data_IF_300086027633
#
_entry.id   IF_300086027633
#
_cell.length_a   1.000
_cell.length_b   1.000
_cell.length_c   1.000
_cell.angle_alpha   90.00
_cell.angle_beta   90.00
_cell.angle_gamma   90.00
#
_symmetry.space_group_name_H-M   'P 1'
#
loop_
_entity.id
_entity.type
_entity.pdbx_description
1 polymer ?
#
# COMPACT_ATOMS: atom_id res chain seq x y z
N UNK A 1 -11.33 23.36 -54.06
CA UNK A 1 -12.21 22.49 -53.06
C UNK A 1 -11.23 21.36 -53.24
N UNK A 2 -10.45 20.64 -51.83
CA UNK A 2 -10.11 19.27 -51.62
C UNK A 2 -11.15 18.92 -50.55
N UNK A 3 -11.81 17.43 -50.73
CA UNK A 3 -12.60 16.65 -50.44
C UNK A 3 -11.53 15.69 -49.33
N UNK A 4 -11.51 15.79 -47.40
CA UNK A 4 -11.30 15.05 -47.10
C UNK A 4 -12.16 13.96 -46.91
N UNK A 5 -11.29 12.84 -47.54
CA UNK A 5 -12.16 11.29 -47.04
C UNK A 5 -11.87 10.67 -45.55
N UNK A 6 -12.58 10.69 -44.75
CA UNK A 6 -12.53 10.07 -43.59
C UNK A 6 -12.68 8.80 -43.79
N UNK A 7 -11.76 8.02 -43.46
CA UNK A 7 -11.12 6.67 -43.46
C UNK A 7 -11.82 6.22 -42.26
N UNK A 8 -13.19 5.41 -41.38
CA UNK A 8 -13.69 4.71 -40.59
C UNK A 8 -12.68 3.48 -40.73
N UNK A 9 -12.35 3.29 -39.74
CA UNK A 9 -11.63 1.63 -39.41
C UNK A 9 -12.28 0.81 -38.37
N UNK A 10 -13.09 -0.43 -38.85
CA UNK A 10 -14.06 -0.73 -38.38
C UNK A 10 -13.18 -1.94 -37.39
N UNK A 11 -13.36 -1.85 -36.32
CA UNK A 11 -12.31 -2.98 -35.20
C UNK A 11 -13.23 -3.79 -35.11
N UNK A 12 -12.84 -5.16 -35.82
CA UNK A 12 -13.52 -6.09 -35.86
C UNK A 12 -12.79 -7.11 -34.46
N UNK A 13 -13.81 -7.36 -33.60
CA UNK A 13 -13.46 -7.56 -32.25
C UNK A 13 -13.72 -8.86 -32.48
N UNK A 14 -13.01 -10.70 -32.10
CA UNK A 14 -12.69 -11.62 -33.01
C UNK A 14 -13.35 -11.65 -31.34
N UNK A 15 -14.74 -12.64 -30.74
CA UNK A 15 -15.00 -13.08 -29.67
C UNK A 15 -14.45 -14.05 -30.46
N UNK A 16 -13.65 -15.44 -29.65
CA UNK A 16 -13.32 -16.62 -29.33
C UNK A 16 -13.96 -16.89 -28.53
N UNK A 17 -15.18 -17.85 -29.22
CA UNK A 17 -16.18 -18.79 -28.47
C UNK A 17 -15.58 -19.83 -28.30
N UNK A 18 -14.85 -20.46 -27.02
CA UNK A 18 -14.34 -21.50 -26.68
C UNK A 18 -15.41 -22.20 -26.25
N UNK A 19 -16.07 -23.33 -26.93
CA UNK A 19 -17.25 -24.49 -26.82
C UNK A 19 -16.64 -25.43 -26.00
N UNK A 20 -16.00 -25.36 -24.41
CA UNK A 20 -15.48 -26.88 -24.16
C UNK A 20 -16.99 -27.91 -23.41
N UNK A 21 -16.53 -28.96 -24.05
CA UNK A 21 -17.78 -29.64 -23.59
C UNK A 21 -17.51 -30.36 -22.14
N UNK A 22 -18.13 -29.97 -21.36
CA UNK A 22 -18.06 -30.36 -19.83
C UNK A 22 -18.18 -31.84 -19.47
N UNK A 23 -17.47 -32.77 -19.39
CA UNK A 23 -17.36 -33.99 -19.26
C UNK A 23 -17.27 -33.39 -17.72
N UNK A 24 -18.44 -34.00 -17.15
CA UNK A 24 -18.89 -34.52 -15.55
C UNK A 24 -18.16 -35.52 -14.96
N UNK A 25 -16.96 -35.52 -14.61
CA UNK A 25 -16.45 -36.30 -13.48
C UNK A 25 -15.93 -35.43 -12.43
N UNK A 26 -16.44 -36.05 -11.56
CA UNK A 26 -15.92 -35.69 -9.65
C UNK A 26 -16.14 -34.14 -9.58
N UNK A 27 -17.36 -33.79 -8.82
CA UNK A 27 -18.19 -33.05 -8.02
C UNK A 27 -16.81 -32.08 -7.12
N UNK A 28 -15.49 -31.18 -7.58
CA UNK A 28 -15.14 -30.28 -6.84
C UNK A 28 -15.40 -28.80 -7.92
N UNK A 29 -16.38 -28.04 -7.44
CA UNK A 29 -16.77 -26.85 -8.36
C UNK A 29 -14.99 -26.09 -7.80
N UNK A 30 -14.25 -25.90 -8.62
CA UNK A 30 -12.88 -25.02 -8.63
C UNK A 30 -13.70 -23.81 -8.54
N UNK A 31 -13.65 -23.23 -7.67
CA UNK A 31 -14.30 -21.76 -7.58
C UNK A 31 -13.85 -20.58 -8.42
N UNK A 32 -14.54 -20.29 -9.55
CA UNK A 32 -13.69 -19.33 -10.42
C UNK A 32 -13.53 -17.89 -9.92
N UNK A 33 -13.16 -18.15 -8.54
CA UNK A 33 -12.57 -16.76 -7.61
C UNK A 33 -11.38 -17.06 -7.61
N UNK A 34 -10.74 -18.24 -7.97
CA UNK A 34 -9.38 -18.04 -7.53
C UNK A 34 -8.25 -18.15 -8.57
N UNK A 35 -8.75 -17.90 -9.75
CA UNK A 35 -8.45 -17.78 -11.11
C UNK A 35 -8.23 -16.54 -11.25
N UNK A 36 -9.32 -15.45 -10.86
CA UNK A 36 -9.50 -13.88 -10.80
C UNK A 36 -8.46 -13.18 -10.31
N UNK A 37 -7.80 -13.97 -8.92
CA UNK A 37 -7.21 -13.31 -7.97
C UNK A 37 -6.01 -13.09 -8.17
N UNK A 38 -5.15 -13.75 -9.43
CA UNK A 38 -4.05 -14.12 -9.56
C UNK A 38 -3.23 -12.75 -10.63
N UNK A 39 -4.59 -12.10 -11.41
CA UNK A 39 -4.24 -11.34 -12.62
C UNK A 39 -4.66 -9.52 -11.89
N UNK A 40 -4.81 -9.76 -10.73
CA UNK A 40 -4.87 -8.58 -10.07
C UNK A 40 -3.47 -7.21 -10.50
N UNK A 41 -3.91 -6.56 -10.42
CA UNK A 41 -2.70 -5.22 -10.63
C UNK A 41 -2.49 -4.83 -9.27
N UNK A 42 -1.13 -3.94 -9.15
CA UNK A 42 -1.18 -3.45 -8.05
C UNK A 42 -1.87 -2.14 -7.91
N UNK A 43 -2.42 -1.22 -6.41
CA UNK A 43 -3.01 -0.34 -6.61
C UNK A 43 -2.02 0.85 -7.03
N UNK A 44 -2.73 1.40 -7.87
CA UNK A 44 -1.90 2.68 -8.26
C UNK A 44 -2.12 3.80 -7.29
N UNK A 45 -1.20 4.78 -7.14
CA UNK A 45 -1.16 5.84 -6.14
C UNK A 45 -2.41 6.54 -6.79
N UNK A 46 -2.86 7.01 -7.57
CA UNK A 46 -4.48 7.41 -8.12
C UNK A 46 -5.48 6.98 -7.54
N UNK A 47 -5.58 5.65 -7.69
CA UNK A 47 -6.83 4.72 -7.10
C UNK A 47 -6.40 4.80 -5.57
N UNK A 48 -5.72 5.37 -5.14
CA UNK A 48 -5.70 4.82 -3.40
C UNK A 48 -5.74 6.46 -2.60
N UNK A 49 -6.68 6.45 -1.82
CA UNK A 49 -6.76 7.65 -0.31
C UNK A 49 -5.84 6.90 0.53
N UNK A 50 -5.07 8.04 1.38
CA UNK A 50 -4.46 7.66 2.43
C UNK A 50 -4.71 8.29 3.51
N UNK A 51 -4.64 8.06 4.95
CA UNK A 51 -5.19 8.64 6.00
C UNK A 51 -4.45 8.05 6.93
N UNK A 52 -3.73 8.93 7.80
CA UNK A 52 -3.15 8.83 9.23
C UNK A 52 -4.18 8.48 10.64
N UNK A 53 -4.03 7.24 11.11
CA UNK A 53 -4.63 7.27 12.44
C UNK A 53 -3.85 7.60 13.54
N UNK A 54 -4.44 7.37 14.84
CA UNK A 54 -3.87 7.64 16.15
C UNK A 54 -3.06 7.17 16.36
N UNK A 55 -2.32 7.52 17.33
CA UNK A 55 -0.68 7.15 17.29
C UNK A 55 -0.79 6.86 19.04
N UNK A 56 -0.86 5.67 18.96
CA UNK A 56 -0.86 4.68 20.17
C UNK A 56 1.29 4.85 20.72
N UNK A 57 0.93 4.92 22.12
CA UNK A 57 2.02 5.30 23.08
C UNK A 57 2.28 4.11 23.97
N UNK A 58 3.13 3.61 23.51
CA UNK A 58 3.89 1.90 24.59
C UNK A 58 4.88 2.75 25.91
N UNK A 59 5.28 1.72 26.24
CA UNK A 59 6.66 2.28 27.38
C UNK A 59 7.72 2.31 26.61
N UNK A 60 8.73 2.57 27.30
CA UNK A 60 10.03 3.06 26.80
C UNK A 60 10.17 3.79 25.08
N UNK A 61 8.75 4.82 25.06
CA UNK A 61 8.71 5.78 24.46
C UNK A 61 8.67 5.44 22.64
N UNK A 62 8.00 4.41 22.57
CA UNK A 62 7.57 3.31 21.69
C UNK A 62 6.46 4.12 21.18
N UNK A 63 6.34 4.55 19.66
CA UNK A 63 5.05 4.67 19.43
C UNK A 63 4.35 3.94 18.33
N UNK A 64 3.34 3.84 17.85
CA UNK A 64 2.35 3.41 16.51
C UNK A 64 1.62 4.22 15.85
N UNK A 65 1.71 4.13 14.40
CA UNK A 65 0.36 4.70 13.68
C UNK A 65 0.52 4.19 12.66
N UNK A 66 -0.90 3.92 12.55
CA UNK A 66 -1.92 3.24 11.43
C UNK A 66 -1.71 4.05 10.52
N UNK A 67 -1.79 3.56 9.07
CA UNK A 67 -2.10 4.38 7.91
C UNK A 67 -3.16 3.31 6.96
N UNK A 68 -4.28 3.77 6.90
CA UNK A 68 -5.29 3.33 6.01
C UNK A 68 -4.91 3.87 4.69
N UNK A 69 -5.17 2.69 3.93
CA UNK A 69 -5.41 3.13 2.20
C UNK A 69 -6.67 2.73 2.15
N UNK A 70 -7.44 3.15 1.68
CA UNK A 70 -8.44 3.49 0.54
C UNK A 70 -8.46 2.79 -0.87
N UNK A 71 -9.20 2.24 -1.79
CA UNK A 71 -9.08 1.89 -2.82
C UNK A 71 -10.58 2.97 -3.16
N UNK A 72 -10.01 4.36 -3.85
CA UNK A 72 -11.02 5.04 -4.18
C UNK A 72 -11.50 5.31 -5.60
N UNK A 73 -10.82 3.89 -6.88
CA UNK A 73 -10.89 3.80 -7.73
C UNK A 73 -12.00 2.92 -8.24
N UNK A 74 -12.46 2.53 -9.19
CA UNK A 74 -14.44 1.35 -9.76
C UNK A 74 -13.75 -0.08 -10.36
N UNK A 75 -12.86 -0.15 -9.80
CA UNK A 75 -11.76 -1.52 -10.17
C UNK A 75 -10.84 -1.66 -8.90
N UNK A 76 -11.11 -2.95 -8.86
CA UNK A 76 -10.44 -3.50 -7.40
C UNK A 76 -8.50 -3.90 -8.41
N UNK A 77 -7.73 -3.83 -6.98
CA UNK A 77 -6.54 -3.67 -6.90
C UNK A 77 -6.12 -4.98 -5.48
N UNK A 78 -4.64 -4.80 -5.78
CA UNK A 78 -3.90 -5.44 -4.50
C UNK A 78 -2.67 -4.69 -3.88
N UNK A 79 -2.73 -4.80 -2.91
CA UNK A 79 -1.53 -4.41 -2.05
C UNK A 79 -0.69 -5.80 -1.54
N UNK A 80 0.44 -5.86 -1.67
CA UNK A 80 1.09 -6.69 -1.27
C UNK A 80 2.89 -6.74 -0.79
N UNK A 81 3.11 -7.42 0.43
CA UNK A 81 4.00 -7.17 0.86
C UNK A 81 4.03 -5.89 2.10
N UNK A 82 4.93 -5.11 2.25
CA UNK A 82 5.43 -3.64 2.62
C UNK A 82 5.64 -2.65 2.10
N UNK A 83 5.31 -1.37 2.43
CA UNK A 83 5.35 -0.03 1.93
C UNK A 83 6.41 0.42 2.29
N UNK A 84 7.40 1.38 1.51
CA UNK A 84 8.40 2.05 1.99
C UNK A 84 8.42 3.45 2.38
N UNK A 85 9.11 3.45 3.69
CA UNK A 85 8.45 4.75 4.14
C UNK A 85 10.12 5.83 4.53
N UNK A 86 9.84 6.95 4.47
CA UNK A 86 11.03 7.46 4.03
C UNK A 86 10.83 9.33 4.81
N UNK A 87 11.66 9.58 5.95
CA UNK A 87 11.27 10.84 6.73
C UNK A 87 12.32 11.90 6.27
N UNK A 88 11.60 12.85 5.70
CA UNK A 88 12.43 13.83 5.02
C UNK A 88 12.78 15.15 5.59
N UNK A 89 13.43 15.57 5.64
CA UNK A 89 13.79 16.96 5.92
C UNK A 89 13.05 17.92 5.08
N UNK A 90 13.11 19.40 6.14
CA UNK A 90 11.81 20.53 5.00
C UNK A 90 12.75 20.44 3.53
N UNK A 91 13.92 20.62 3.20
CA UNK A 91 14.58 20.35 1.55
C UNK A 91 13.79 19.07 1.26
N UNK A 92 13.40 18.46 1.48
CA UNK A 92 12.63 17.17 1.11
C UNK A 92 13.97 15.91 0.59
N UNK A 93 15.00 15.75 1.49
CA UNK A 93 16.29 15.53 1.54
C UNK A 93 15.68 13.89 2.45
N UNK A 94 15.94 12.69 2.27
CA UNK A 94 15.53 11.79 2.99
C UNK A 94 16.97 11.49 3.98
N UNK A 95 15.71 11.48 5.13
CA UNK A 95 16.72 11.27 6.76
C UNK A 95 16.77 10.19 7.07
N UNK A 96 15.87 9.14 6.69
CA UNK A 96 15.81 7.85 7.72
C UNK A 96 14.84 7.45 6.74
N UNK A 97 15.29 6.23 6.85
CA UNK A 97 14.25 4.80 6.20
C UNK A 97 13.56 4.07 7.07
N UNK A 98 12.46 3.49 6.56
CA UNK A 98 12.00 2.45 8.08
C UNK A 98 12.47 0.79 6.97
N UNK A 99 12.76 0.10 8.15
CA UNK A 99 13.14 -1.08 8.09
C UNK A 99 11.83 -2.12 8.15
N UNK A 100 11.77 -2.83 7.00
CA UNK A 100 10.72 -4.02 7.43
C UNK A 100 10.79 -4.85 8.84
N UNK A 101 9.65 -4.73 9.49
CA UNK A 101 9.44 -5.35 10.57
C UNK A 101 9.36 -7.49 10.39
N UNK A 102 10.09 -7.85 11.12
CA UNK A 102 9.80 -9.05 11.01
C UNK A 102 8.67 -9.75 11.69
N UNK A 103 7.83 -10.80 10.54
CA UNK A 103 6.87 -11.21 10.72
C UNK A 103 6.98 -12.85 10.60
N UNK A 104 6.30 -13.67 11.46
CA UNK A 104 6.80 -14.98 11.12
C UNK A 104 5.07 -15.53 10.50
N UNK A 105 4.24 -14.66 10.47
CA UNK A 105 3.05 -14.92 9.29
C UNK A 105 3.47 -15.00 8.03
N UNK A 106 2.64 -15.45 7.46
CA UNK A 106 2.87 -15.18 5.64
C UNK A 106 2.10 -14.17 5.13
N UNK A 107 2.96 -13.47 4.32
CA UNK A 107 2.66 -11.87 3.78
C UNK A 107 1.88 -12.47 2.51
N UNK A 108 0.12 -11.94 3.10
CA UNK A 108 -0.47 -12.17 2.46
C UNK A 108 -1.04 -11.25 1.29
N UNK A 109 -1.64 -11.14 -0.10
CA UNK A 109 -2.04 -10.03 -0.83
C UNK A 109 -3.48 -9.47 -0.19
N UNK A 110 -3.47 -7.74 0.00
CA UNK A 110 -4.90 -7.34 0.62
C UNK A 110 -5.20 -7.05 -1.09
N UNK A 111 -6.23 -7.79 -1.18
CA UNK A 111 -7.61 -7.52 -2.70
C UNK A 111 -8.48 -6.39 -2.04
N UNK A 112 -8.25 -5.16 -2.92
CA UNK A 112 -8.84 -4.05 -2.34
C UNK A 112 -10.17 -3.72 -3.39
N UNK A 113 -11.54 -4.41 -3.71
CA UNK A 113 -12.53 -3.72 -3.67
C UNK A 113 -12.89 -2.04 -3.69
N UNK A 114 -13.31 -1.57 -4.34
CA UNK A 114 -13.97 -0.33 -4.55
C UNK A 114 -14.51 -0.08 -3.32
N UNK A 115 -13.62 1.27 -2.50
CA UNK A 115 -14.33 1.66 -0.83
C UNK A 115 -13.76 0.78 0.21
N UNK A 116 -13.37 -0.11 -0.02
CA UNK A 116 -12.36 -1.20 0.37
C UNK A 116 -11.17 -0.24 1.37
N UNK A 117 -10.79 -1.17 2.32
CA UNK A 117 -9.44 -0.84 2.80
C UNK A 117 -8.19 -1.78 3.03
N UNK A 118 -6.69 -1.16 3.13
CA UNK A 118 -5.76 -2.07 3.86
C UNK A 118 -5.49 -1.02 4.92
N UNK A 119 -4.30 -1.31 5.74
CA UNK A 119 -3.59 -0.67 6.44
C UNK A 119 -2.05 -1.50 6.85
N UNK A 120 -1.43 -0.50 7.51
CA UNK A 120 -0.24 -1.06 7.44
C UNK A 120 0.41 0.20 9.17
N UNK A 121 1.20 -0.36 9.73
CA UNK A 121 1.68 0.58 10.68
C UNK A 121 3.16 1.18 10.78
N UNK A 122 3.14 2.05 11.14
CA UNK A 122 4.79 2.77 11.17
C UNK A 122 5.11 2.67 13.02
N UNK A 123 6.11 1.83 13.11
CA UNK A 123 6.83 1.75 14.53
C UNK A 123 8.02 2.51 14.70
N UNK A 124 7.87 3.38 15.69
CA UNK A 124 9.16 4.24 15.56
C UNK A 124 9.59 4.62 17.75
N UNK A 125 10.97 4.59 17.70
CA UNK A 125 10.84 5.34 19.53
C UNK A 125 10.80 7.09 19.24
N UNK A 126 10.27 7.55 20.21
CA UNK A 126 10.03 8.73 20.06
C UNK A 126 11.13 9.68 21.19
N UNK A 127 12.11 9.01 21.86
CA UNK A 127 12.93 8.94 22.41
C UNK A 127 13.02 8.34 23.67
N UNK A 128 13.87 8.00 24.49
CA UNK A 128 13.61 7.57 25.74
C UNK A 128 15.37 7.32 26.37
N UNK A 129 15.48 6.91 27.18
CA UNK A 129 17.49 7.00 28.12
C UNK A 129 18.10 6.75 27.33
N UNK A 130 18.01 5.97 26.05
CA UNK A 130 19.47 6.00 25.12
C UNK A 130 19.58 7.08 25.09
N UNK A 131 19.21 8.45 24.69
CA UNK A 131 19.68 9.43 24.37
C UNK A 131 20.42 10.84 24.89
N UNK A 132 20.94 9.97 25.98
CA UNK A 132 21.65 10.89 26.61
C UNK A 132 20.81 12.43 27.16
N UNK A 133 19.48 12.34 27.68
CA UNK A 133 19.00 13.31 27.89
C UNK A 133 18.93 14.11 26.84
N UNK A 134 18.92 14.38 25.88
CA UNK A 134 19.01 15.38 24.07
C UNK A 134 17.81 14.68 23.73
N UNK A 135 17.15 15.90 23.46
CA UNK A 135 15.06 15.34 22.21
C UNK A 135 15.46 15.31 21.11
N UNK A 136 15.02 14.14 20.64
CA UNK A 136 14.96 13.18 19.21
C UNK A 136 14.70 14.51 18.24
N UNK A 137 14.96 14.92 17.20
CA UNK A 137 14.90 15.92 16.12
C UNK A 137 13.26 15.04 15.68
N UNK A 138 12.24 16.18 15.34
CA UNK A 138 11.17 15.95 14.70
C UNK A 138 11.28 16.37 13.12
N UNK A 139 10.35 15.57 12.48
CA UNK A 139 10.53 15.27 11.06
C UNK A 139 8.88 15.59 10.70
N UNK A 140 8.70 16.63 9.86
CA UNK A 140 7.39 17.15 9.45
C UNK A 140 7.11 16.26 8.03
N UNK A 141 7.75 15.73 7.43
CA UNK A 141 6.77 15.07 5.92
C UNK A 141 7.71 13.54 6.11
N UNK A 142 6.59 12.33 5.83
CA UNK A 142 6.77 10.97 5.38
C UNK A 142 6.06 11.13 3.86
N UNK A 143 7.31 10.71 3.65
CA UNK A 143 7.02 9.80 2.04
C UNK A 143 6.65 8.08 2.23
N UNK A 144 5.73 8.16 1.22
CA UNK A 144 5.32 6.41 1.42
C UNK A 144 5.32 6.19 -0.11
N UNK A 145 5.23 5.03 -0.27
CA UNK A 145 6.04 4.30 -1.44
C UNK A 145 5.38 3.06 -1.51
N UNK A 146 3.90 2.57 -2.02
CA UNK A 146 3.68 1.09 -2.07
C UNK A 146 3.76 0.06 -2.69
N UNK A 147 3.69 -0.95 -3.20
CA UNK A 147 4.70 -1.89 -4.15
C UNK A 147 3.78 -1.14 -5.03
N UNK A 148 4.81 -1.25 -6.26
CA UNK A 148 3.89 -1.31 -7.65
C UNK A 148 3.59 0.56 -8.18
N UNK A 149 3.67 1.33 -7.17
CA UNK A 149 3.52 2.49 -7.33
C UNK A 149 4.49 3.50 -7.79
N UNK A 150 4.65 3.97 -8.74
CA UNK A 150 5.63 5.10 -9.50
C UNK A 150 5.55 6.20 -9.09
N UNK A 151 4.31 6.94 -8.05
CA UNK A 151 4.83 7.81 -7.31
C UNK A 151 3.84 7.55 -6.11
N UNK A 152 4.97 8.24 -5.35
CA UNK A 152 5.23 8.56 -3.80
C UNK A 152 3.35 9.48 -3.12
N UNK A 153 3.33 8.74 -1.84
CA UNK A 153 2.58 9.73 -1.11
C UNK A 153 3.64 10.72 -0.25
N UNK A 154 2.87 11.99 -0.10
CA UNK A 154 3.91 12.23 0.81
C UNK A 154 3.31 13.29 1.87
N UNK A 155 2.98 12.95 3.01
CA UNK A 155 2.23 13.87 3.93
C UNK A 155 2.63 14.46 5.00
N UNK A 156 1.94 15.13 5.66
CA UNK A 156 2.84 16.16 6.41
C UNK A 156 2.47 15.83 8.15
N UNK A 157 3.33 15.25 8.34
CA UNK A 157 3.38 14.86 10.15
C UNK A 157 4.05 15.29 10.99
N UNK A 158 4.05 14.67 12.18
CA UNK A 158 4.94 15.39 13.73
C UNK A 158 5.54 13.86 13.91
N UNK A 159 6.56 13.18 13.21
CA UNK A 159 7.13 12.29 14.11
C UNK A 159 8.82 12.63 14.70
N UNK A 160 8.57 12.59 15.74
CA UNK A 160 9.61 12.45 16.63
C UNK A 160 10.66 11.35 16.58
N UNK A 161 11.57 11.17 16.45
CA UNK A 161 12.95 9.81 16.05
C UNK A 161 14.07 10.63 16.29
N UNK A 162 14.75 9.67 17.25
CA UNK A 162 16.41 9.46 17.12
C UNK A 162 16.92 8.65 15.89
N UNK A 163 18.15 9.43 15.49
CA UNK A 163 18.62 8.66 14.55
C UNK A 163 19.27 7.59 14.55
N UNK A 164 19.36 6.76 15.11
CA UNK A 164 19.64 5.14 15.64
C UNK A 164 18.49 4.57 16.75
N UNK A 165 17.39 5.25 16.58
CA UNK A 165 16.22 4.30 17.03
C UNK A 165 15.13 3.75 16.46
N UNK A 166 14.54 2.38 16.60
CA UNK A 166 13.84 2.04 16.25
C UNK A 166 13.11 2.76 15.02
N UNK A 167 12.86 2.50 13.50
CA UNK A 167 11.86 3.10 13.04
C UNK A 167 11.55 1.90 11.72
N UNK A 168 10.38 0.82 11.94
CA UNK A 168 10.17 0.15 11.13
C UNK A 168 8.58 -0.28 10.73
N UNK A 169 8.26 -0.88 9.41
CA UNK A 169 6.70 -0.86 8.98
C UNK A 169 6.64 -1.99 9.59
N UNK A 170 5.05 -2.48 9.04
CA UNK A 170 4.68 -3.91 8.88
C UNK A 170 4.01 -4.22 7.62
N UNK A 171 3.84 -5.28 7.19
CA UNK A 171 3.02 -5.26 5.95
C UNK A 171 2.00 -4.97 6.33
N UNK A 172 1.71 -4.94 4.62
CA UNK A 172 0.16 -4.28 4.31
C UNK A 172 -1.03 -5.80 5.14
N UNK A 173 -2.31 -5.59 5.41
CA UNK A 173 -3.45 -5.88 6.20
C UNK A 173 -4.54 -5.15 5.84
N UNK A 174 -5.09 -6.28 5.12
CA UNK A 174 -7.04 -6.06 4.74
C UNK A 174 -7.46 -5.70 5.95
N UNK A 175 -8.05 -4.29 5.52
CA UNK A 175 -9.24 -3.92 6.55
C UNK A 175 -8.83 -2.79 7.19
N UNK A 176 -9.59 -2.36 8.72
CA UNK A 176 -8.99 -1.13 9.26
C UNK A 176 -8.35 -1.97 10.56
N UNK A 177 -7.40 -1.26 11.14
CA UNK A 177 -6.55 -1.42 12.21
C UNK A 177 -7.70 -1.59 13.49
N UNK A 178 -7.04 -2.58 14.21
CA UNK A 178 -8.47 -2.51 15.74
C UNK A 178 -7.60 -1.60 16.74
#
# INVERSE_FOLDING_TARGET
>A
MKTLGIVVIAQVSVVLQVSGKVGSRDGRTFGVREIYQSNLQPCAREALKIKEGETDAAMGGVRRTPYVLTNISQSPCTLQGYPSLELLNNAGVVIKRATKQKTDEPITAATLEPGKTAWFALNFNAGGAGNMGKPCPSYRQLRIITPGAKRPFVLKTEIQTCARSDFDVTPFVAGMPE
#
